data_IF_846418654272
#
_entry.id   IF_846418654272
#
_cell.length_a   1.000
_cell.length_b   1.000
_cell.length_c   1.000
_cell.angle_alpha   90.00
_cell.angle_beta   90.00
_cell.angle_gamma   90.00
#
_symmetry.space_group_name_H-M   'P 1'
#
loop_
_entity.id
_entity.type
_entity.pdbx_description
1 polymer ?
#
# COMPACT_ATOMS: atom_id res chain seq x y z
N UNK A 1 -7.89 13.63 0.80
CA UNK A 1 -7.64 12.17 0.91
C UNK A 1 -7.61 11.53 2.63
N UNK A 2 -8.01 10.28 2.37
CA UNK A 2 -8.79 9.72 3.55
C UNK A 2 -7.95 8.48 3.64
N UNK A 3 -6.83 9.00 4.77
CA UNK A 3 -6.21 7.77 5.23
C UNK A 3 -6.89 6.66 5.95
N UNK A 4 -5.95 5.50 5.64
CA UNK A 4 -6.52 4.73 6.98
C UNK A 4 -7.11 5.18 8.42
N UNK A 5 -7.83 4.56 9.25
CA UNK A 5 -8.63 5.30 10.44
C UNK A 5 -8.02 4.18 11.29
N UNK A 6 -8.13 2.59 10.83
CA UNK A 6 -8.50 1.35 11.58
C UNK A 6 -7.70 0.96 11.50
N UNK A 7 -7.08 -0.48 11.95
CA UNK A 7 -6.59 -1.77 11.48
C UNK A 7 -7.49 -2.17 10.35
N UNK A 8 -7.04 -3.16 9.07
CA UNK A 8 -7.74 -3.68 8.20
C UNK A 8 -7.87 -5.14 8.82
N UNK A 9 -6.84 -5.41 9.22
CA UNK A 9 -6.47 -6.92 9.25
C UNK A 9 -6.83 -7.47 8.35
N UNK A 10 -6.76 -7.34 7.05
CA UNK A 10 -6.97 -7.73 6.00
C UNK A 10 -6.88 -9.54 5.82
N UNK A 11 -7.63 -10.54 5.20
CA UNK A 11 -7.71 -11.55 4.94
C UNK A 11 -6.44 -12.39 3.44
N UNK A 12 -5.79 -13.07 3.35
CA UNK A 12 -4.64 -13.21 2.70
C UNK A 12 -4.30 -14.51 2.55
N UNK A 13 -3.76 -14.90 1.32
CA UNK A 13 -3.62 -16.31 0.91
C UNK A 13 -2.15 -16.47 0.49
N UNK A 14 -1.38 -17.01 1.80
CA UNK A 14 0.11 -17.18 1.61
C UNK A 14 0.20 -18.25 0.42
N UNK A 15 1.44 -18.01 -0.38
CA UNK A 15 2.07 -19.01 -1.65
C UNK A 15 2.33 -19.96 -0.55
N UNK A 16 2.83 -20.77 -1.09
CA UNK A 16 3.51 -21.99 -0.67
C UNK A 16 4.51 -22.45 0.26
N UNK A 17 5.55 -21.17 -0.30
CA UNK A 17 6.94 -20.53 0.75
C UNK A 17 6.61 -19.84 1.92
N UNK A 18 5.42 -19.64 1.96
CA UNK A 18 5.21 -18.43 3.24
C UNK A 18 5.28 -17.15 2.61
N UNK A 19 4.63 -16.57 3.75
CA UNK A 19 4.73 -15.02 3.61
C UNK A 19 5.73 -14.53 3.77
N UNK A 20 6.33 -13.83 2.46
CA UNK A 20 7.73 -12.92 2.48
C UNK A 20 7.07 -12.08 2.82
N UNK A 21 8.25 -10.90 3.94
CA UNK A 21 8.28 -9.86 4.53
C UNK A 21 9.31 -9.02 4.65
N UNK A 22 9.40 -7.50 4.62
CA UNK A 22 10.28 -6.55 4.42
C UNK A 22 10.47 -5.44 5.09
N UNK A 23 11.47 -4.99 5.88
CA UNK A 23 11.61 -3.93 6.62
C UNK A 23 11.54 -2.76 5.53
N UNK A 24 10.34 -2.04 5.71
CA UNK A 24 10.65 -0.38 5.00
C UNK A 24 10.96 0.75 6.26
N UNK A 25 11.35 2.12 5.43
CA UNK A 25 11.84 2.99 6.47
C UNK A 25 10.69 4.23 6.11
N UNK A 26 10.18 4.41 7.25
CA UNK A 26 9.37 5.61 7.15
C UNK A 26 9.77 6.61 7.01
N UNK A 27 8.99 7.55 6.36
CA UNK A 27 8.91 9.35 6.22
C UNK A 27 9.49 9.46 7.44
N UNK A 28 10.00 10.64 7.88
CA UNK A 28 10.49 11.33 9.44
C UNK A 28 9.09 12.25 9.27
N UNK A 29 8.40 12.69 10.43
CA UNK A 29 8.10 13.81 11.21
C UNK A 29 8.22 15.21 10.48
N UNK A 30 9.44 15.57 9.54
CA UNK A 30 9.22 17.01 9.49
C UNK A 30 9.61 16.40 7.56
N UNK A 31 9.83 15.38 7.32
CA UNK A 31 9.71 15.03 5.56
C UNK A 31 8.57 14.98 5.08
N UNK A 32 7.70 14.16 5.80
CA UNK A 32 6.31 13.27 5.29
C UNK A 32 5.32 14.99 4.77
N UNK A 33 5.11 15.11 3.64
CA UNK A 33 4.00 15.69 3.01
C UNK A 33 4.85 17.14 2.73
N UNK A 34 5.79 17.57 2.62
CA UNK A 34 6.78 18.46 2.86
C UNK A 34 6.17 19.21 4.03
N UNK A 35 6.52 18.49 4.94
CA UNK A 35 6.82 18.84 6.32
C UNK A 35 6.10 18.26 7.65
N UNK A 36 5.91 18.89 8.54
CA UNK A 36 5.95 18.45 9.95
C UNK A 36 4.69 17.73 10.52
N UNK A 37 4.28 16.86 9.94
CA UNK A 37 3.11 15.87 9.96
C UNK A 37 3.48 14.43 10.52
N UNK A 38 2.33 14.17 11.51
CA UNK A 38 2.38 13.14 12.11
C UNK A 38 0.90 12.20 10.97
N UNK A 39 1.79 11.03 11.19
CA UNK A 39 0.83 9.89 10.25
C UNK A 39 0.95 8.56 11.08
N UNK A 40 0.18 7.58 10.89
CA UNK A 40 0.14 6.25 10.66
C UNK A 40 -0.10 5.03 9.98
N UNK A 41 0.72 4.23 9.92
CA UNK A 41 0.29 3.24 9.16
C UNK A 41 -0.25 2.12 9.45
N UNK A 42 -1.70 1.88 9.59
CA UNK A 42 -2.60 0.55 9.52
C UNK A 42 -2.18 -0.59 9.15
N UNK A 43 -2.32 -1.54 10.20
CA UNK A 43 -2.10 -3.02 9.77
C UNK A 43 -3.10 -3.06 8.72
N UNK A 44 -2.53 -3.65 7.70
CA UNK A 44 -3.61 -4.06 6.07
C UNK A 44 -3.32 -2.63 5.14
N UNK A 45 -2.59 -1.58 5.78
CA UNK A 45 -2.55 -0.80 4.92
C UNK A 45 -1.94 -0.90 3.54
N UNK A 46 -2.21 -0.29 2.19
CA UNK A 46 -1.09 -0.03 1.10
C UNK A 46 0.04 0.74 1.66
N UNK A 47 1.08 0.54 1.51
CA UNK A 47 1.99 1.06 2.00
C UNK A 47 3.20 1.70 0.12
N UNK A 48 3.33 2.85 0.13
CA UNK A 48 3.98 3.52 -1.06
C UNK A 48 4.80 4.64 -0.61
N UNK A 49 6.04 4.68 -1.33
CA UNK A 49 6.84 5.92 -1.36
C UNK A 49 6.41 6.49 -2.64
N UNK A 50 6.31 7.79 -2.31
CA UNK A 50 6.25 8.60 -3.08
C UNK A 50 7.90 9.06 -3.56
N UNK A 51 7.96 9.28 -4.80
CA UNK A 51 9.54 9.71 -5.54
C UNK A 51 9.75 11.08 -6.37
N UNK A 52 8.22 10.65 -7.19
CA UNK A 52 8.18 11.66 -7.87
C UNK A 52 8.10 13.30 -6.95
N UNK A 53 7.29 13.19 -6.08
CA UNK A 53 7.10 14.09 -5.41
C UNK A 53 8.24 14.82 -4.52
N UNK A 54 7.97 14.44 -3.07
CA UNK A 54 8.79 14.11 -1.84
C UNK A 54 8.25 13.60 -1.14
N UNK A 55 9.54 12.50 -0.79
CA UNK A 55 9.93 12.50 0.15
C UNK A 55 10.92 10.71 0.18
N UNK A 56 11.07 10.05 -0.83
CA UNK A 56 11.55 9.19 -0.77
C UNK A 56 11.55 8.14 0.09
N UNK A 57 10.85 7.98 0.80
CA UNK A 57 10.58 7.38 2.06
C UNK A 57 9.33 6.48 2.40
N UNK A 58 8.87 5.79 2.68
CA UNK A 58 7.46 5.02 2.37
C UNK A 58 6.71 5.63 4.10
N UNK A 59 5.33 5.58 3.14
CA UNK A 59 4.23 5.55 4.04
C UNK A 59 2.51 4.88 3.63
N UNK A 60 1.83 5.55 4.33
CA UNK A 60 0.62 5.34 4.00
C UNK A 60 0.02 5.65 2.47
N UNK A 61 -0.62 4.69 1.35
CA UNK A 61 -0.72 5.33 0.56
C UNK A 61 -2.23 6.15 0.90
N UNK A 62 -1.98 7.75 1.50
CA UNK A 62 -2.66 8.79 1.42
C UNK A 62 -2.88 9.98 -0.09
N UNK A 63 -1.97 9.52 -0.72
CA UNK A 63 -1.93 10.53 -2.10
C UNK A 63 -2.07 10.48 -2.98
N UNK A 64 -1.90 11.28 -4.01
CA UNK A 64 -2.64 10.76 -5.29
C UNK A 64 -0.83 9.98 -6.60
N UNK A 65 -0.62 8.85 -6.48
CA UNK A 65 0.17 8.39 -7.03
C UNK A 65 0.65 8.71 -8.60
N UNK A 66 1.75 9.01 -8.55
CA UNK A 66 2.45 9.83 -9.95
C UNK A 66 3.04 8.72 -10.65
N UNK A 67 3.84 8.87 -11.64
CA UNK A 67 5.04 7.94 -12.40
C UNK A 67 5.82 8.14 -11.49
N UNK A 68 6.66 7.24 -11.16
CA UNK A 68 7.45 7.10 -10.55
C UNK A 68 8.05 6.57 -9.03
N UNK A 69 6.70 7.04 -8.83
CA UNK A 69 6.53 6.04 -7.27
C UNK A 69 5.94 5.07 -6.96
N UNK A 70 6.64 4.49 -5.82
CA UNK A 70 6.62 2.71 -5.50
C UNK A 70 5.41 2.19 -4.70
N UNK A 71 4.92 1.35 -5.37
CA UNK A 71 4.15 0.17 -4.40
C UNK A 71 5.06 -0.68 -3.26
N UNK A 72 5.52 0.04 -1.88
CA UNK A 72 5.83 -0.80 -1.09
C UNK A 72 5.58 -2.31 -0.65
N UNK A 73 4.25 -2.76 -0.52
CA UNK A 73 3.50 -3.98 -0.04
C UNK A 73 2.66 -3.37 1.10
N UNK A 74 1.54 -4.52 1.33
CA UNK A 74 0.92 -4.28 2.71
C UNK A 74 1.37 -4.53 4.30
N UNK A 75 0.86 -3.49 4.70
CA UNK A 75 1.17 -3.37 6.39
C UNK A 75 1.16 -4.17 7.31
N UNK A 76 2.28 -5.43 7.69
CA UNK A 76 1.91 -5.97 8.56
C UNK A 76 1.74 -5.87 10.10
N UNK A 77 1.53 -4.40 10.18
CA UNK A 77 1.64 -4.08 11.87
C UNK A 77 1.42 -2.45 11.79
N UNK A 78 0.88 -2.23 13.03
CA UNK A 78 0.70 -0.82 13.55
C UNK A 78 2.01 0.07 13.66
N UNK A 79 2.17 1.24 12.69
CA UNK A 79 3.14 2.40 13.28
C UNK A 79 2.70 3.84 13.27
N UNK A 80 3.01 4.04 14.28
CA UNK A 80 2.83 6.00 13.92
C UNK A 80 4.27 6.38 13.71
N UNK A 81 4.01 7.55 13.31
CA UNK A 81 5.20 8.37 13.13
C UNK A 81 4.90 9.71 13.98
N UNK A 82 5.41 10.12 15.15
CA UNK A 82 4.69 11.53 15.57
C UNK A 82 6.10 12.50 15.85
N UNK A 83 5.97 13.04 16.50
CA UNK A 83 6.22 14.70 16.52
C UNK A 83 7.68 14.63 16.94
N UNK A 84 8.16 12.75 17.56
CA UNK A 84 9.78 12.75 18.38
C UNK A 84 10.65 12.22 17.04
N UNK A 85 9.78 11.51 15.87
CA UNK A 85 10.69 10.74 14.87
C UNK A 85 10.98 11.71 13.91
N UNK A 86 11.71 12.77 14.28
CA UNK A 86 11.64 14.24 12.74
C UNK A 86 12.74 13.44 11.94
N UNK A 87 13.54 12.34 12.05
CA UNK A 87 14.65 12.02 10.95
C UNK A 87 13.83 10.92 10.28
N UNK A 88 14.15 10.85 8.97
CA UNK A 88 13.33 9.96 7.90
C UNK A 88 14.10 8.21 8.68
N UNK A 89 13.64 7.29 8.03
CA UNK A 89 14.05 5.91 9.11
C UNK A 89 14.27 5.59 10.28
N UNK A 90 13.92 6.50 11.47
CA UNK A 90 13.65 6.45 12.70
C UNK A 90 12.34 5.54 13.05
N UNK A 91 11.62 5.04 12.32
CA UNK A 91 10.65 4.43 12.47
C UNK A 91 10.41 3.62 11.09
N UNK A 92 10.77 1.87 11.36
CA UNK A 92 10.52 0.75 10.27
C UNK A 92 9.33 0.52 10.48
N UNK A 93 8.86 0.03 9.56
CA UNK A 93 7.49 -0.94 9.07
C UNK A 93 7.83 -2.09 8.11
N UNK A 94 7.15 -3.07 9.03
CA UNK A 94 7.44 -4.52 8.02
C UNK A 94 6.03 -4.56 7.37
N UNK A 95 6.38 -4.91 6.31
CA UNK A 95 5.21 -4.96 4.92
C UNK A 95 5.43 -6.71 4.25
N UNK A 96 4.35 -6.70 3.86
CA UNK A 96 4.34 -8.23 2.82
C UNK A 96 4.73 -7.50 1.45
N UNK A 97 5.96 -8.37 1.03
CA UNK A 97 5.93 -8.63 -0.78
C UNK A 97 5.16 -8.87 -1.15
N UNK A 98 4.95 -10.24 -0.76
CA UNK A 98 4.11 -11.06 -1.59
C UNK A 98 2.80 -11.65 -0.95
N UNK A 99 1.89 -12.70 -1.71
CA UNK A 99 0.61 -13.41 -1.29
C UNK A 99 -0.17 -12.53 -1.46
N UNK A 100 -1.65 -13.08 -1.91
CA UNK A 100 -3.03 -12.66 -2.59
C UNK A 100 -3.99 -12.29 -0.92
N UNK A 101 -3.89 -10.71 -1.40
CA UNK A 101 -4.60 -9.87 0.04
C UNK A 101 -5.97 -9.75 -0.76
N UNK A 102 -6.79 -9.83 0.23
CA UNK A 102 -8.40 -9.29 -0.12
C UNK A 102 -8.27 -7.51 0.15
N UNK A 103 -9.02 -7.01 -0.63
CA UNK A 103 -9.72 -5.73 -0.92
C UNK A 103 -11.43 -6.04 -0.70
N UNK A 104 -12.01 -5.10 -0.45
CA UNK A 104 -13.23 -4.97 -0.63
C UNK A 104 -13.81 -4.62 -2.28
N UNK A 105 -14.30 -5.49 -2.71
CA UNK A 105 -14.81 -6.10 -4.06
C UNK A 105 -14.51 -4.60 -5.09
N UNK A 106 -15.73 -3.60 -4.51
CA UNK A 106 -16.07 -2.28 -5.25
C UNK A 106 -16.95 -2.57 -6.30
N UNK A 107 -16.55 -2.64 -7.56
CA UNK A 107 -17.23 -2.48 -8.78
C UNK A 107 -16.46 -3.59 -9.41
N UNK A 108 -15.68 -4.35 -8.94
CA UNK A 108 -14.61 -5.24 -9.74
C UNK A 108 -15.86 -6.68 -9.87
N UNK A 109 -15.45 -7.23 -11.19
CA UNK A 109 -16.26 -8.27 -11.31
C UNK A 109 -15.62 -9.36 -11.77
N UNK A 110 -16.09 -10.82 -11.98
CA UNK A 110 -15.27 -11.88 -12.61
C UNK A 110 -14.61 -11.55 -13.61
N UNK A 111 -15.51 -10.57 -14.67
CA UNK A 111 -14.65 -10.63 -16.34
C UNK A 111 -13.33 -9.54 -15.74
N UNK A 112 -12.96 -9.08 -14.82
CA UNK A 112 -11.76 -8.07 -14.72
C UNK A 112 -10.80 -9.46 -14.12
N UNK A 113 -10.96 -10.63 -13.81
CA UNK A 113 -9.51 -11.63 -13.73
C UNK A 113 -8.43 -11.49 -14.85
N UNK A 114 -7.35 -11.41 -14.37
CA UNK A 114 -5.94 -10.99 -14.39
C UNK A 114 -5.69 -9.45 -15.20
N UNK A 115 -6.72 -8.74 -14.33
CA UNK A 115 -6.59 -7.37 -14.69
C UNK A 115 -5.30 -6.75 -13.75
N UNK A 116 -4.75 -5.85 -13.88
CA UNK A 116 -4.21 -4.71 -13.38
C UNK A 116 -5.17 -4.24 -12.15
N UNK A 117 -4.71 -4.16 -10.94
CA UNK A 117 -5.40 -3.48 -9.62
C UNK A 117 -4.48 -2.29 -9.59
N UNK A 118 -4.96 -1.12 -8.96
CA UNK A 118 -5.00 -0.46 -8.59
C UNK A 118 -5.40 0.57 -7.60
N UNK A 119 -4.47 0.92 -6.52
CA UNK A 119 -5.45 1.43 -5.35
C UNK A 119 -5.44 2.53 -5.28
N UNK A 120 -6.52 3.17 -4.89
CA UNK A 120 -6.66 4.65 -4.79
C UNK A 120 -6.35 5.52 -3.00
N UNK A 121 -6.17 6.26 -3.01
CA UNK A 121 -5.83 7.32 -1.68
C UNK A 121 -6.26 7.21 -0.64
N UNK A 122 -8.08 6.47 -0.91
CA UNK A 122 -9.19 6.32 0.07
C UNK A 122 -9.46 4.61 0.33
N UNK A 123 -8.17 3.43 0.21
CA UNK A 123 -8.00 2.11 0.34
C UNK A 123 -9.21 1.55 -0.51
N UNK A 124 -9.80 2.32 -1.03
CA UNK A 124 -10.51 1.27 -2.73
C UNK A 124 -9.36 0.74 -3.28
N UNK A 125 -10.21 -0.34 -4.17
CA UNK A 125 -9.63 -0.73 -5.48
C UNK A 125 -9.81 -0.30 -6.51
N UNK A 126 -9.65 -0.31 -7.70
CA UNK A 126 -10.02 -0.07 -8.98
C UNK A 126 -9.25 -0.74 -10.27
N UNK A 127 -9.51 -0.77 -11.89
CA UNK A 127 -8.72 -1.01 -12.51
C UNK A 127 -7.99 -0.04 -13.56
N UNK A 128 -8.56 1.26 -12.84
CA UNK A 128 -8.51 2.43 -13.65
C UNK A 128 -7.33 3.00 -12.66
N UNK A 129 -5.99 3.53 -13.82
CA UNK A 129 -4.60 4.06 -13.41
C UNK A 129 -4.65 5.32 -12.67
N UNK A 130 -5.37 6.22 -13.56
CA UNK A 130 -5.74 7.50 -13.72
C UNK A 130 -5.61 8.07 -11.55
N UNK A 131 -4.20 8.66 -11.34
CA UNK A 131 -3.84 8.73 -10.13
C UNK A 131 -3.99 7.55 -9.09
N UNK A 132 -3.89 6.64 -9.54
CA UNK A 132 -4.03 5.20 -8.90
C UNK A 132 -2.99 4.01 -8.73
N UNK A 133 -2.02 3.77 -7.62
CA UNK A 133 -1.30 2.84 -7.25
C UNK A 133 -1.37 1.23 -8.00
N UNK A 134 -0.25 0.71 -8.69
CA UNK A 134 -0.57 -0.35 -9.29
C UNK A 134 0.26 -1.19 -8.23
N UNK A 135 -0.87 -2.02 -7.88
CA UNK A 135 -0.37 -2.82 -6.12
C UNK A 135 -0.31 -4.59 -6.70
N UNK A 136 -1.21 -4.80 -7.65
CA UNK A 136 -1.16 -6.54 -8.44
C UNK A 136 -1.91 -6.71 -9.19
N UNK A 137 -2.37 -7.50 -9.33
CA UNK A 137 -3.07 -8.59 -10.81
C UNK A 137 -4.15 -9.00 -9.85
N UNK A 138 -5.53 -9.22 -10.49
CA UNK A 138 -6.69 -9.64 -9.68
C UNK A 138 -6.79 -11.19 -10.56
N UNK A 139 -6.43 -11.76 -8.95
CA UNK A 139 -6.55 -13.94 -8.91
C UNK A 139 -8.22 -14.03 -8.92
N UNK A 140 -8.63 -13.69 -8.05
CA UNK A 140 -10.04 -14.09 -7.86
C UNK A 140 -11.26 -13.23 -7.09
N UNK A 141 -12.41 -13.25 -7.16
CA UNK A 141 -13.95 -12.46 -6.46
C UNK A 141 -14.38 -13.12 -6.05
N UNK A 142 -14.98 -12.79 -4.85
CA UNK A 142 -15.95 -13.39 -4.15
C UNK A 142 -17.19 -12.17 -4.28
N UNK A 143 -18.09 -12.54 -3.24
CA UNK A 143 -19.53 -11.58 -3.07
C UNK A 143 -18.87 -10.51 -2.30
N UNK A 144 -17.88 -10.59 -1.21
CA UNK A 144 -16.98 -9.75 -0.54
C UNK A 144 -15.54 -9.06 -0.73
N UNK A 145 -14.64 -10.01 -1.73
CA UNK A 145 -13.62 -9.25 -1.92
C UNK A 145 -13.32 -9.77 -3.32
N UNK A 146 -12.31 -8.70 -3.60
CA UNK A 146 -10.89 -8.48 -4.63
C UNK A 146 -10.24 -9.37 -3.79
N UNK A 147 -9.63 -10.58 -4.30
CA UNK A 147 -8.35 -11.06 -3.97
C UNK A 147 -7.22 -10.73 -5.01
N UNK A 148 -6.40 -10.18 -4.55
CA UNK A 148 -4.96 -9.07 -5.32
C UNK A 148 -4.24 -10.19 -5.23
N UNK A 149 -3.02 -10.17 -5.77
CA UNK A 149 -1.92 -10.57 -5.95
C UNK A 149 -0.82 -9.91 -6.29
N UNK A 150 0.24 -9.60 -5.16
CA UNK A 150 1.20 -8.37 -4.75
C UNK A 150 2.39 -8.48 -5.20
N UNK A 151 2.89 -10.16 -5.74
CA UNK A 151 4.00 -10.51 -6.03
C UNK A 151 5.34 -10.14 -6.90
N UNK A 152 4.68 -9.52 -8.43
CA UNK A 152 5.21 -8.87 -9.23
C UNK A 152 5.27 -7.49 -9.58
N UNK A 153 4.35 -7.20 -7.97
CA UNK A 153 4.12 -5.33 -8.19
C UNK A 153 4.65 -4.85 -7.04
N UNK A 154 5.35 -5.64 -5.69
CA UNK A 154 6.69 -4.99 -4.90
C UNK A 154 7.85 -4.36 -5.53
N UNK A 155 7.71 -3.17 -4.62
CA UNK A 155 9.13 -2.21 -5.13
C UNK A 155 8.46 -2.02 -6.88
N UNK A 156 7.51 -2.03 -7.23
CA UNK A 156 7.55 -1.44 -8.29
C UNK A 156 6.90 -0.20 -8.99
N UNK A 157 7.79 0.62 -9.70
CA UNK A 157 7.84 1.89 -10.28
C UNK A 157 5.87 1.83 -11.13
N UNK A 158 5.14 3.26 -10.87
CA UNK A 158 4.33 3.44 -12.18
C UNK A 158 5.03 4.15 -13.04
N UNK A 159 4.54 3.46 -13.68
CA UNK A 159 5.27 3.78 -15.23
C UNK A 159 4.38 5.14 -16.10
#
# INVERSE_FOLDING_TARGET
MTALTVNKDRPFRAPSGGLETMKVQLAGYTNRGAGNVAFTCFKGAVIACDVSDTDGYFGPMDFSAATGDLFGGIAMEKQAVTSVETADGSVELTVAKNGVWAFPKASLAITDLGAVIYATDTDAVTTTSTNAMAIGILEDIDDTYAWINIEDYFMRAIA
#
